data_IF_547708453454
#
_entry.id   IF_547708453454
#
_cell.length_a   1.000
_cell.length_b   1.000
_cell.length_c   1.000
_cell.angle_alpha   90.00
_cell.angle_beta   90.00
_cell.angle_gamma   90.00
#
_symmetry.space_group_name_H-M   'P 1'
#
loop_
_entity.id
_entity.type
_entity.pdbx_description
1 polymer ?
#
# COMPACT_ATOMS: atom_id res chain seq x y z
N UNK A 1 6.98 23.72 -4.48
CA UNK A 1 6.17 23.40 -3.69
C UNK A 1 4.93 23.49 -4.46
N UNK A 2 3.98 22.81 -4.13
CA UNK A 2 2.25 22.43 -3.78
C UNK A 2 1.85 23.46 -2.95
N UNK A 3 1.02 24.47 -2.93
CA UNK A 3 0.03 24.79 -1.54
C UNK A 3 -1.16 23.89 -2.00
N UNK A 4 -1.67 23.01 -1.16
CA UNK A 4 -3.20 22.15 -0.80
C UNK A 4 -3.83 22.93 0.02
N UNK A 5 -4.76 23.59 -0.09
CA UNK A 5 -5.81 23.36 1.59
C UNK A 5 -6.22 22.25 1.57
N UNK A 6 -6.57 22.16 3.11
CA UNK A 6 -6.80 21.16 3.62
C UNK A 6 -8.51 20.79 3.10
N UNK A 7 -8.78 19.75 3.37
CA UNK A 7 -10.84 19.15 2.49
C UNK A 7 -11.14 19.12 3.52
N UNK A 8 -10.30 18.76 4.85
CA UNK A 8 -11.35 18.81 6.26
C UNK A 8 -11.19 20.52 7.00
N UNK A 9 -10.19 20.80 7.31
CA UNK A 9 -10.56 22.10 8.19
C UNK A 9 -9.53 23.29 7.04
N UNK A 10 -9.55 23.17 5.89
CA UNK A 10 -9.65 24.16 5.31
C UNK A 10 -7.95 25.47 5.80
N UNK A 11 -7.05 24.56 6.10
CA UNK A 11 -5.74 25.10 6.29
C UNK A 11 -4.91 25.09 5.00
N UNK A 12 -4.24 26.31 4.81
CA UNK A 12 -3.19 25.73 3.66
C UNK A 12 -1.89 25.11 4.09
N UNK A 13 -1.64 24.08 3.44
CA UNK A 13 -0.62 23.04 3.80
C UNK A 13 0.53 23.05 2.53
N UNK A 14 2.10 23.14 2.48
CA UNK A 14 3.02 23.18 1.59
C UNK A 14 3.78 21.95 1.41
N UNK A 15 3.71 21.66 0.28
CA UNK A 15 4.49 20.27 0.19
C UNK A 15 5.15 20.09 -0.69
N UNK A 16 6.37 19.25 -1.02
CA UNK A 16 7.33 19.45 -2.29
C UNK A 16 7.02 19.08 -3.49
N UNK A 17 7.26 19.72 -3.95
CA UNK A 17 6.72 19.32 -5.56
C UNK A 17 7.81 17.96 -6.51
N UNK A 18 7.84 16.96 -5.83
CA UNK A 18 7.96 15.92 -6.48
C UNK A 18 7.34 15.33 -7.54
N UNK A 19 8.24 14.91 -8.86
CA UNK A 19 7.58 14.44 -10.13
C UNK A 19 7.36 12.77 -9.56
N UNK A 20 6.41 12.17 -10.88
CA UNK A 20 6.38 10.88 -10.91
C UNK A 20 7.17 9.93 -11.32
N UNK A 21 8.66 10.67 -11.96
CA UNK A 21 9.90 9.90 -12.17
C UNK A 21 10.79 10.35 -11.69
N UNK A 22 10.76 11.09 -9.84
CA UNK A 22 11.81 11.41 -9.40
C UNK A 22 13.25 10.03 -8.93
N UNK A 23 12.45 8.69 -9.25
CA UNK A 23 13.10 7.74 -8.90
C UNK A 23 12.84 6.13 -9.86
N UNK A 24 13.28 5.30 -9.85
CA UNK A 24 13.15 4.24 -10.32
C UNK A 24 14.00 3.14 -9.64
N UNK A 25 12.95 2.26 -9.65
CA UNK A 25 13.58 0.95 -9.16
C UNK A 25 14.17 -0.14 -9.96
N UNK A 26 15.15 -0.58 -9.78
CA UNK A 26 16.37 -0.99 -11.19
C UNK A 26 16.05 -2.51 -10.44
N UNK A 27 15.75 -2.78 -9.33
CA UNK A 27 15.41 -4.61 -8.26
C UNK A 27 14.54 -4.37 -7.85
N UNK A 28 14.36 -5.81 -7.70
CA UNK A 28 12.54 -5.07 -6.64
C UNK A 28 12.41 -7.06 -6.41
N UNK A 29 12.55 -7.48 -5.04
CA UNK A 29 11.90 -8.71 -4.19
C UNK A 29 10.61 -9.32 -5.05
N UNK A 30 10.02 -10.27 -5.33
CA UNK A 30 8.99 -10.89 -5.91
C UNK A 30 7.69 -10.17 -5.57
N UNK A 31 7.48 -9.69 -4.25
CA UNK A 31 6.24 -9.18 -3.76
C UNK A 31 6.28 -7.77 -4.02
N UNK A 32 7.63 -7.41 -4.83
CA UNK A 32 7.60 -5.87 -5.96
C UNK A 32 8.33 -4.96 -4.67
N UNK A 33 9.03 -5.26 -3.39
CA UNK A 33 9.84 -4.99 -2.78
C UNK A 33 10.78 -4.11 -3.08
N UNK A 34 11.04 -2.52 -3.23
CA UNK A 34 12.49 -2.38 -4.00
C UNK A 34 13.76 -2.64 -3.47
N UNK A 35 14.43 -3.33 -3.58
CA UNK A 35 16.00 -3.44 -3.25
C UNK A 35 17.32 -2.55 -3.64
N UNK A 36 16.42 -1.52 -5.00
CA UNK A 36 17.89 -0.69 -5.68
C UNK A 36 17.09 0.55 -5.93
N UNK A 37 17.41 1.44 -5.74
CA UNK A 37 16.64 2.58 -6.17
C UNK A 37 17.27 3.80 -7.20
N UNK A 38 17.38 4.05 -8.00
CA UNK A 38 18.24 5.87 -8.74
C UNK A 38 17.05 6.02 -8.92
N UNK A 39 17.78 7.86 -8.15
CA UNK A 39 17.16 9.17 -8.28
C UNK A 39 17.30 9.26 -9.13
N UNK A 40 16.39 9.72 -10.20
CA UNK A 40 16.22 10.31 -11.39
C UNK A 40 16.75 12.09 -11.36
N UNK A 41 16.38 12.33 -10.28
CA UNK A 41 16.64 14.49 -10.40
C UNK A 41 18.00 14.46 -9.26
N UNK A 42 18.73 14.96 -10.03
CA UNK A 42 19.81 15.66 -8.83
C UNK A 42 19.42 16.42 -7.80
N UNK A 43 18.74 16.83 -6.74
CA UNK A 43 18.06 17.57 -5.37
C UNK A 43 19.05 17.19 -4.50
N UNK A 44 19.20 18.17 -3.69
CA UNK A 44 19.13 17.40 -1.63
C UNK A 44 17.69 16.99 -1.08
N UNK A 45 17.78 15.89 -1.47
CA UNK A 45 16.35 15.08 -0.83
C UNK A 45 16.59 14.46 0.49
N UNK A 46 15.99 15.07 2.22
CA UNK A 46 16.60 14.47 2.99
C UNK A 46 16.69 12.45 2.60
N UNK A 47 17.42 12.82 3.77
CA UNK A 47 18.49 11.00 4.01
C UNK A 47 17.53 10.31 3.98
N UNK A 48 16.10 10.26 4.28
CA UNK A 48 15.41 9.65 5.02
C UNK A 48 14.32 9.47 3.88
N UNK A 49 14.40 10.01 2.82
CA UNK A 49 13.17 9.86 2.14
C UNK A 49 13.37 9.29 1.17
N UNK A 50 12.44 8.18 1.27
CA UNK A 50 12.68 6.69 0.28
C UNK A 50 11.07 6.47 -0.70
N UNK A 51 11.08 5.87 -1.89
CA UNK A 51 10.27 5.51 -2.52
C UNK A 51 8.71 5.12 -1.71
N UNK A 52 9.22 4.57 -0.22
CA UNK A 52 7.84 4.08 0.76
C UNK A 52 7.09 5.46 1.16
N UNK A 53 7.85 6.36 0.83
CA UNK A 53 6.96 7.71 1.97
C UNK A 53 6.64 8.86 1.34
N UNK A 54 7.50 9.23 0.42
CA UNK A 54 7.30 10.78 -0.48
C UNK A 54 6.52 11.16 -0.99
N UNK A 55 5.29 10.13 -1.03
CA UNK A 55 3.94 10.17 -1.53
C UNK A 55 2.69 10.84 -0.86
N UNK A 56 3.16 10.86 0.64
CA UNK A 56 1.86 11.95 1.67
C UNK A 56 2.07 13.21 1.43
N UNK A 57 0.88 13.48 1.89
CA UNK A 57 0.43 15.03 1.68
C UNK A 57 -0.29 15.08 2.98
N UNK A 58 0.14 15.41 4.14
CA UNK A 58 -0.14 15.07 6.03
C UNK A 58 -1.10 16.66 5.94
N UNK A 59 -1.96 17.38 6.63
CA UNK A 59 -2.44 18.34 6.99
C UNK A 59 -1.73 18.83 8.44
N UNK A 60 -1.22 19.79 8.66
CA UNK A 60 0.16 20.09 9.58
C UNK A 60 -1.43 20.44 10.99
N UNK A 61 -2.67 21.11 10.84
CA UNK A 61 -3.39 21.25 11.54
C UNK A 61 -4.80 20.15 12.57
N UNK A 62 -4.98 19.32 11.11
CA UNK A 62 -6.20 18.47 11.31
C UNK A 62 -5.39 16.59 10.77
N UNK A 63 -4.61 16.30 10.53
CA UNK A 63 -3.79 15.52 10.22
C UNK A 63 -4.41 14.90 9.23
N UNK A 64 -5.28 15.39 8.51
CA UNK A 64 -5.83 14.56 6.89
C UNK A 64 -4.71 13.85 6.24
N UNK A 65 -4.74 13.07 5.70
CA UNK A 65 -3.57 12.47 5.32
C UNK A 65 -4.06 12.60 3.62
N UNK A 66 -3.82 12.88 2.34
CA UNK A 66 -3.50 12.43 1.21
C UNK A 66 -2.58 11.95 0.52
N UNK A 67 -3.09 11.52 -0.72
CA UNK A 67 -1.41 10.97 -1.59
C UNK A 67 -1.34 12.07 -2.32
N UNK A 68 -0.53 12.93 -2.27
CA UNK A 68 0.53 14.10 -3.40
C UNK A 68 0.66 13.55 -5.19
N UNK A 69 0.59 12.33 -5.48
CA UNK A 69 0.24 12.03 -6.62
C UNK A 69 -1.20 11.23 -7.26
N UNK A 70 -2.25 11.71 -6.46
CA UNK A 70 -3.49 11.84 -6.67
C UNK A 70 -4.12 12.94 -7.26
N UNK A 71 -4.85 13.14 -8.56
CA UNK A 71 -5.11 14.18 -9.16
C UNK A 71 -6.18 14.98 -8.35
N UNK A 72 -7.61 13.77 -7.96
CA UNK A 72 -8.35 14.28 -7.14
C UNK A 72 -8.06 15.06 -6.02
N UNK A 73 -7.36 14.70 -5.18
CA UNK A 73 -6.62 15.31 -3.69
C UNK A 73 -5.98 16.25 -4.35
N UNK A 74 -5.03 16.96 -4.95
CA UNK A 74 -4.60 17.62 -5.88
C UNK A 74 -4.85 18.99 -6.18
N UNK A 75 -6.17 18.79 -6.34
CA UNK A 75 -6.96 19.40 -7.61
C UNK A 75 -8.20 19.43 -6.89
N UNK A 76 -8.78 19.09 -5.45
CA UNK A 76 -9.98 18.95 -5.02
C UNK A 76 -11.02 20.31 -5.00
N UNK A 77 -10.28 21.22 -4.77
CA UNK A 77 -10.86 22.66 -4.68
C UNK A 77 -11.43 23.44 -6.00
N UNK A 78 -11.29 22.78 -7.12
CA UNK A 78 -11.61 22.62 -8.71
C UNK A 78 -12.98 21.84 -8.44
N UNK A 79 -13.02 20.96 -7.77
CA UNK A 79 -14.16 20.27 -7.91
C UNK A 79 -14.67 19.79 -5.99
N UNK A 80 -14.69 20.53 -5.70
CA UNK A 80 -15.00 20.68 -4.12
C UNK A 80 -16.10 19.47 -4.31
N UNK A 81 -17.54 19.84 -4.94
CA UNK A 81 -18.43 19.08 -4.52
C UNK A 81 -18.79 17.35 -4.82
N UNK A 82 -18.02 17.54 -5.78
CA UNK A 82 -17.15 15.71 -6.17
C UNK A 82 -16.50 15.37 -4.79
N UNK A 83 -15.46 15.49 -4.33
CA UNK A 83 -14.19 15.33 -4.03
C UNK A 83 -14.87 14.85 -2.18
N UNK A 84 -15.64 16.33 -1.60
CA UNK A 84 -16.12 15.94 -0.55
C UNK A 84 -17.42 14.87 -0.46
N UNK A 85 -18.20 15.10 -1.31
CA UNK A 85 -18.96 13.89 -1.86
C UNK A 85 -18.73 12.54 -1.48
N UNK A 86 -17.27 12.40 -1.67
CA UNK A 86 -16.72 10.86 -1.17
C UNK A 86 -16.80 10.41 -0.22
N UNK A 87 -17.01 11.37 0.56
CA UNK A 87 -16.85 11.25 2.49
C UNK A 87 -18.26 11.31 3.07
N UNK A 88 -18.48 10.51 3.83
CA UNK A 88 -19.52 10.46 4.62
C UNK A 88 -19.46 11.58 5.39
N UNK A 89 -20.89 12.13 5.45
CA UNK A 89 -21.80 13.44 6.21
C UNK A 89 -20.98 13.81 7.50
N UNK A 90 -20.27 14.54 7.58
CA UNK A 90 -19.70 15.14 8.89
C UNK A 90 -18.32 14.17 9.38
N UNK A 91 -17.84 13.26 9.12
CA UNK A 91 -16.42 12.93 9.20
C UNK A 91 -15.46 13.83 8.89
N UNK A 92 -15.39 14.79 8.03
CA UNK A 92 -14.57 15.82 7.38
C UNK A 92 -14.38 16.67 8.83
N UNK A 93 -15.35 17.12 9.05
CA UNK A 93 -15.48 18.16 10.16
C UNK A 93 -15.03 17.66 11.70
N UNK A 94 -15.58 16.42 11.84
CA UNK A 94 -15.12 15.40 13.10
C UNK A 94 -13.66 15.43 13.33
N UNK A 95 -13.02 14.91 12.21
CA UNK A 95 -11.69 14.91 12.26
C UNK A 95 -11.01 16.32 12.70
N UNK A 96 -11.33 17.56 12.00
CA UNK A 96 -11.15 18.84 12.32
C UNK A 96 -11.00 18.89 13.37
N UNK A 97 -12.13 18.71 14.40
CA UNK A 97 -12.81 19.22 15.46
C UNK A 97 -11.70 17.97 16.41
N UNK A 98 -11.93 16.78 16.09
CA UNK A 98 -10.65 15.82 17.32
C UNK A 98 -9.77 16.36 17.15
N UNK A 99 -8.99 17.08 16.23
CA UNK A 99 -7.44 17.42 15.78
C UNK A 99 -7.66 19.02 17.28
N UNK A 100 -8.42 19.81 17.65
CA UNK A 100 -8.73 21.03 18.04
C UNK A 100 -9.11 20.21 19.27
N UNK A 101 -9.88 19.72 19.64
CA UNK A 101 -9.71 18.29 21.10
C UNK A 101 -8.50 18.25 21.14
N UNK A 102 -7.68 17.39 20.85
CA UNK A 102 -6.67 16.65 21.26
C UNK A 102 -6.91 15.06 21.43
N UNK A 103 -8.24 14.74 20.77
CA UNK A 103 -9.10 13.71 21.17
C UNK A 103 -9.37 12.62 19.72
N UNK A 104 -9.93 11.42 19.51
CA UNK A 104 -9.70 10.08 18.53
C UNK A 104 -8.26 9.46 18.60
N UNK A 105 -8.24 8.74 16.98
CA UNK A 105 -7.08 8.12 17.21
C UNK A 105 -5.70 8.13 16.48
N UNK A 106 -5.82 9.64 16.01
CA UNK A 106 -5.06 10.36 15.25
C UNK A 106 -4.31 11.11 16.76
N UNK A 107 -4.93 11.50 17.44
CA UNK A 107 -4.35 11.99 18.53
C UNK A 107 -2.99 10.84 19.01
N UNK A 108 -3.00 9.78 19.26
CA UNK A 108 -2.25 8.08 19.34
C UNK A 108 -1.24 8.65 18.69
N UNK A 109 -1.44 8.58 17.12
CA UNK A 109 -0.83 8.09 16.06
C UNK A 109 0.04 9.65 15.90
N UNK A 110 0.13 10.71 15.71
CA UNK A 110 0.67 11.55 15.68
C UNK A 110 1.85 12.03 17.01
N UNK A 111 1.67 11.36 17.54
CA UNK A 111 3.25 11.27 18.47
C UNK A 111 4.28 10.35 18.30
N UNK A 112 3.58 9.07 17.34
CA UNK A 112 5.10 9.44 16.04
C UNK A 112 5.41 9.93 14.69
N UNK A 113 4.70 11.08 14.78
CA UNK A 113 5.43 12.24 13.68
C UNK A 113 6.48 12.59 14.49
N UNK A 114 7.54 12.26 14.73
CA UNK A 114 8.59 12.56 14.72
C UNK A 114 9.81 13.11 14.03
N UNK A 115 10.49 14.33 13.81
CA UNK A 115 11.42 14.29 12.58
C UNK A 115 12.73 13.67 13.03
N UNK A 116 13.07 13.48 14.01
CA UNK A 116 14.73 12.33 14.23
C UNK A 116 14.14 11.04 14.58
N UNK A 117 12.98 10.58 13.73
CA UNK A 117 12.81 9.34 13.70
C UNK A 117 11.89 9.40 12.53
N UNK A 118 12.48 8.89 11.23
CA UNK A 118 11.87 9.02 10.10
C UNK A 118 11.38 7.61 9.74
N UNK A 119 11.50 6.38 10.83
CA UNK A 119 10.56 5.35 10.52
C UNK A 119 9.24 5.38 11.12
N UNK A 120 9.24 6.00 12.73
CA UNK A 120 8.45 6.28 13.33
C UNK A 120 7.30 6.82 12.55
N UNK A 121 7.36 8.11 11.82
CA UNK A 121 7.53 8.98 10.95
C UNK A 121 6.39 8.39 9.75
N UNK A 122 7.08 7.91 9.00
CA UNK A 122 6.78 7.37 8.00
C UNK A 122 5.36 6.05 8.13
N UNK A 123 5.69 5.32 9.03
CA UNK A 123 4.72 4.41 9.84
C UNK A 123 3.55 5.22 10.62
N UNK A 124 3.82 5.92 11.21
CA UNK A 124 2.47 6.90 11.34
C UNK A 124 1.84 7.68 10.19
N UNK A 125 2.55 8.40 8.92
CA UNK A 125 1.80 9.15 7.91
C UNK A 125 0.95 7.78 7.14
N UNK A 126 1.55 6.43 7.25
CA UNK A 126 0.76 5.59 6.75
C UNK A 126 -0.72 5.51 7.52
N UNK A 127 -0.59 5.12 8.42
CA UNK A 127 -2.02 5.18 9.29
C UNK A 127 -2.30 6.16 9.15
N UNK A 128 -2.57 7.71 9.22
CA UNK A 128 -3.00 8.88 9.04
C UNK A 128 -4.00 8.64 7.87
N UNK A 129 -3.45 8.28 6.36
CA UNK A 129 -3.78 8.03 4.86
C UNK A 129 -4.19 6.55 4.99
N UNK A 130 -4.52 5.67 5.55
CA UNK A 130 -5.34 4.52 5.67
C UNK A 130 -7.05 4.55 6.74
N UNK A 131 -6.45 5.76 7.47
CA UNK A 131 -7.59 6.40 8.27
C UNK A 131 -8.56 7.31 7.44
N UNK A 132 -7.88 8.10 7.11
CA UNK A 132 -8.49 9.30 6.14
C UNK A 132 -9.00 8.27 4.82
N UNK A 133 -8.49 7.69 4.25
CA UNK A 133 -9.51 6.72 3.44
C UNK A 133 -10.54 6.43 3.89
N UNK A 134 -10.38 5.48 4.77
CA UNK A 134 -11.71 5.23 5.74
C UNK A 134 -12.63 6.08 6.04
N UNK A 135 -13.02 7.32 5.65
CA UNK A 135 -13.51 8.41 6.05
C UNK A 135 -14.52 8.17 4.71
N UNK A 136 -13.90 7.64 3.53
CA UNK A 136 -14.79 7.84 2.41
C UNK A 136 -15.80 6.45 2.43
N UNK A 137 -17.16 6.89 1.50
CA UNK A 137 -18.20 6.36 1.47
C UNK A 137 -18.00 4.84 0.79
N UNK A 138 -17.00 4.93 -0.16
CA UNK A 138 -16.24 3.75 -0.97
C UNK A 138 -14.99 4.01 -0.93
N UNK A 139 -14.41 3.23 0.27
CA UNK A 139 -13.21 3.03 0.42
C UNK A 139 -12.29 2.58 -1.22
N UNK A 140 -11.04 2.84 -1.31
CA UNK A 140 -10.64 1.79 -2.51
C UNK A 140 -9.67 0.83 -2.07
N UNK A 141 -10.32 -0.02 -1.81
CA UNK A 141 -9.68 -1.67 -0.82
C UNK A 141 -8.11 -1.93 -1.67
N UNK A 142 -7.84 -1.29 -3.05
CA UNK A 142 -6.59 -1.26 -3.43
C UNK A 142 -5.61 -0.69 -3.08
N UNK A 143 -6.20 0.74 -2.52
CA UNK A 143 -5.01 1.54 -1.93
C UNK A 143 -4.45 1.08 -0.50
N UNK A 144 -5.86 1.11 0.05
CA UNK A 144 -5.34 0.51 1.59
C UNK A 144 -4.48 -0.85 1.69
N UNK A 145 -5.18 -1.93 0.55
CA UNK A 145 -3.70 -2.87 0.37
C UNK A 145 -2.02 -2.58 0.07
N UNK A 146 -1.67 -1.29 -0.86
CA UNK A 146 -1.19 -1.02 -1.43
C UNK A 146 0.15 -0.07 0.02
N UNK A 147 -0.75 0.52 0.90
CA UNK A 147 -0.55 0.94 2.14
C UNK A 147 0.37 -0.37 3.05
N UNK A 148 -0.78 -0.83 3.32
CA UNK A 148 -0.14 -1.85 3.86
C UNK A 148 1.35 -2.76 3.37
N UNK A 149 0.80 -2.92 2.29
CA UNK A 149 2.45 -3.61 2.11
C UNK A 149 3.80 -2.97 1.75
N UNK A 150 3.23 -1.69 1.70
CA UNK A 150 4.16 -0.61 1.75
C UNK A 150 4.96 -0.54 3.48
N UNK A 151 4.08 -0.73 4.26
CA UNK A 151 3.80 -0.53 5.94
C UNK A 151 4.88 -2.03 6.07
N UNK A 152 4.22 -2.98 5.96
CA UNK A 152 5.27 -4.45 5.61
C UNK A 152 7.00 -4.58 5.30
N UNK A 153 7.04 -3.82 3.80
CA UNK A 153 7.96 -3.57 3.65
C UNK A 153 8.80 -2.18 4.66
N UNK A 154 8.43 -1.13 5.01
CA UNK A 154 8.78 -0.35 6.19
C UNK A 154 9.64 -1.21 7.48
N UNK A 155 8.80 -2.36 8.01
CA UNK A 155 9.56 -3.03 8.80
C UNK A 155 10.46 -3.70 8.06
N UNK A 156 10.37 -4.64 6.69
CA UNK A 156 11.68 -5.11 6.47
C UNK A 156 12.88 -4.75 6.48
N UNK A 157 12.52 -3.31 6.41
CA UNK A 157 13.75 -2.30 6.17
C UNK A 157 14.80 -1.43 7.84
N UNK A 158 13.29 -1.85 8.21
CA UNK A 158 13.72 -1.29 9.68
C UNK A 158 15.08 -1.79 10.31
N UNK A 159 15.82 -2.49 10.10
CA UNK A 159 17.14 -2.96 10.91
C UNK A 159 18.20 -2.21 10.26
N UNK A 160 18.18 -1.62 8.50
CA UNK A 160 19.00 -0.58 7.98
C UNK A 160 18.38 0.88 8.59
N UNK A 161 17.13 0.98 8.56
CA UNK A 161 16.94 2.81 8.93
C UNK A 161 17.10 2.92 10.22
N UNK A 162 17.16 1.62 11.59
CA UNK A 162 17.04 1.99 12.63
C UNK A 162 19.05 2.18 12.46
N UNK A 163 19.59 1.11 12.18
CA UNK A 163 20.94 1.67 12.04
C UNK A 163 21.40 2.90 11.90
N UNK A 164 20.48 3.90 11.53
CA UNK A 164 21.36 5.15 10.31
C UNK A 164 20.99 5.85 11.38
N UNK A 165 19.35 6.31 11.67
CA UNK A 165 18.83 7.18 12.24
C UNK A 165 18.25 7.42 13.60
N UNK A 166 18.16 6.19 14.44
CA UNK A 166 17.37 6.10 15.53
C UNK A 166 17.61 4.65 15.87
N UNK A 167 17.65 4.00 17.40
CA UNK A 167 17.95 2.63 17.60
C UNK A 167 16.78 2.72 18.55
N UNK A 168 15.70 3.53 18.69
CA UNK A 168 14.09 3.40 19.47
C UNK A 168 13.39 4.39 18.95
N UNK A 169 12.52 3.96 18.25
CA UNK A 169 11.12 4.90 17.60
C UNK A 169 9.50 5.38 18.41
N UNK A 170 9.56 3.95 19.36
CA UNK A 170 8.63 4.81 20.33
C UNK A 170 7.04 4.00 19.46
N UNK A 171 7.32 3.60 17.66
CA UNK A 171 6.28 3.68 17.28
C UNK A 171 5.46 2.74 17.79
N UNK A 172 5.78 1.68 17.98
CA UNK A 172 5.17 -0.10 19.06
C UNK A 172 4.16 0.49 19.53
N UNK A 173 4.58 1.54 20.66
CA UNK A 173 4.15 1.96 21.73
C UNK A 173 2.73 2.87 21.58
N UNK A 174 2.84 3.41 20.20
CA UNK A 174 2.49 4.71 19.87
C UNK A 174 1.02 3.53 18.92
N UNK A 175 1.34 2.76 18.34
CA UNK A 175 0.30 1.92 17.57
C UNK A 175 -0.55 0.96 18.51
N UNK A 176 -0.20 0.79 19.55
CA UNK A 176 -0.72 -0.18 20.34
C UNK A 176 -1.67 0.60 21.57
N UNK A 177 -1.53 2.00 21.31
CA UNK A 177 -2.31 2.72 22.18
C UNK A 177 -3.11 3.42 21.28
N UNK A 178 -2.92 3.30 20.04
CA UNK A 178 -3.75 3.86 19.05
C UNK A 178 -5.08 2.62 18.75
N UNK A 179 -4.62 1.24 18.71
CA UNK A 179 -5.86 0.21 18.54
C UNK A 179 -6.74 -0.21 18.78
N UNK A 180 -6.64 -0.35 20.32
CA UNK A 180 -8.11 -0.01 21.04
C UNK A 180 -8.94 1.05 21.08
N UNK A 181 -8.76 2.36 20.25
CA UNK A 181 -9.75 3.62 19.75
C UNK A 181 -9.62 3.35 18.23
N UNK A 182 -9.10 2.78 17.53
CA UNK A 182 -8.83 2.76 15.72
C UNK A 182 -9.99 2.25 15.37
N UNK A 183 -10.74 0.97 15.96
CA UNK A 183 -11.36 0.15 15.51
C UNK A 183 -13.40 1.22 16.21
N UNK A 184 -13.23 2.27 16.88
CA UNK A 184 -14.60 2.27 17.32
C UNK A 184 -14.82 3.67 16.68
N UNK A 185 -13.63 4.54 15.79
CA UNK A 185 -13.91 5.56 15.54
C UNK A 185 -13.74 5.64 13.96
N UNK A 186 -13.53 4.39 13.24
CA UNK A 186 -13.75 4.30 11.95
C UNK A 186 -15.00 3.89 11.67
N UNK A 187 -16.26 4.47 10.48
CA UNK A 187 -17.35 3.86 9.98
C UNK A 187 -17.37 2.81 9.58
N UNK A 188 -18.45 1.91 9.66
CA UNK A 188 -18.92 0.65 9.17
C UNK A 188 -18.77 0.52 7.78
N UNK A 189 -18.03 -0.21 7.03
CA UNK A 189 -18.41 -0.20 6.06
C UNK A 189 -18.38 -1.57 5.32
N UNK A 190 -18.94 -1.83 4.65
CA UNK A 190 -19.40 -3.61 3.76
C UNK A 190 -18.37 -3.46 2.65
N UNK A 191 -17.90 -2.50 2.23
CA UNK A 191 -17.15 -2.47 0.91
C UNK A 191 -15.93 -3.26 1.04
N UNK A 192 -15.28 -3.84 2.51
CA UNK A 192 -13.79 -4.54 2.31
C UNK A 192 -13.93 -5.84 3.04
N UNK A 193 -12.81 -6.85 2.93
CA UNK A 193 -13.13 -7.92 3.88
C UNK A 193 -12.95 -8.28 5.27
N UNK A 194 -12.47 -6.99 5.78
CA UNK A 194 -12.47 -6.90 7.32
C UNK A 194 -11.97 -5.27 8.01
N UNK A 195 -12.08 -4.53 8.90
CA UNK A 195 -12.13 -3.63 9.29
C UNK A 195 -10.49 -3.30 8.90
N UNK A 196 -10.28 -2.18 8.68
CA UNK A 196 -8.66 -1.75 8.45
C UNK A 196 -8.19 -1.59 10.30
N UNK A 197 -7.19 -2.31 10.33
CA UNK A 197 -6.70 -2.28 11.50
C UNK A 197 -5.03 -2.18 11.52
N UNK A 198 -4.59 -1.90 13.19
CA UNK A 198 -2.89 -1.34 13.22
C UNK A 198 -1.82 -2.36 13.30
N UNK A 199 -1.62 -2.50 12.50
CA UNK A 199 -0.11 -3.91 12.25
C UNK A 199 1.03 -3.28 13.15
N UNK A 200 1.85 -4.03 13.78
CA UNK A 200 2.89 -3.67 14.68
C UNK A 200 4.44 -4.24 14.28
N UNK A 201 3.86 -5.20 13.35
CA UNK A 201 5.00 -6.04 12.71
C UNK A 201 5.19 -5.87 11.00
N UNK A 202 5.53 -6.69 10.30
CA UNK A 202 6.04 -7.25 9.08
C UNK A 202 4.69 -7.99 8.64
N UNK A 203 4.71 -9.05 9.41
CA UNK A 203 3.73 -9.95 9.26
C UNK A 203 2.31 -9.74 9.54
N UNK A 204 1.62 -8.78 10.63
CA UNK A 204 0.00 -8.20 10.85
C UNK A 204 0.30 -7.49 9.17
N UNK A 205 1.28 -6.80 8.91
CA UNK A 205 0.77 -5.80 7.83
C UNK A 205 0.85 -6.64 6.12
N UNK A 206 1.38 -7.55 6.35
CA UNK A 206 1.32 -8.74 4.73
C UNK A 206 0.09 -9.01 5.21
N UNK A 207 -0.47 -9.41 6.32
CA UNK A 207 -1.79 -10.41 6.53
C UNK A 207 -2.94 -9.37 6.19
N UNK A 208 -2.97 -7.98 6.44
CA UNK A 208 -3.62 -6.88 5.69
C UNK A 208 -3.83 -7.06 4.55
N UNK A 209 -2.39 -6.60 3.89
CA UNK A 209 -1.75 -5.98 2.79
C UNK A 209 -2.70 -7.10 1.37
N UNK A 210 -2.70 -8.69 1.98
CA UNK A 210 -3.08 -9.90 1.51
C UNK A 210 -4.61 -9.81 1.28
N UNK A 211 -5.34 -9.58 2.17
CA UNK A 211 -6.52 -9.71 2.72
C UNK A 211 -7.55 -8.47 2.18
N UNK A 212 -6.87 -7.46 2.01
CA UNK A 212 -7.50 -6.24 0.90
C UNK A 212 -7.36 -6.71 -0.86
N UNK A 213 -5.90 -7.33 -0.94
CA UNK A 213 -5.70 -8.00 -2.59
C UNK A 213 -7.12 -8.45 -3.05
N UNK A 214 -7.08 -10.10 -1.86
CA UNK A 214 -7.64 -10.84 -2.37
C UNK A 214 -9.15 -10.50 -2.55
N UNK A 215 -9.78 -9.04 -1.39
CA UNK A 215 -10.85 -8.45 -1.75
C UNK A 215 -11.15 -7.40 -3.14
N UNK A 216 -10.17 -6.78 -3.35
CA UNK A 216 -9.67 -5.85 -4.18
C UNK A 216 -10.16 -6.91 -5.69
N UNK A 217 -9.30 -8.13 -5.68
CA UNK A 217 -9.57 -9.14 -6.67
C UNK A 217 -10.72 -9.59 -6.85
N UNK A 218 -11.50 -9.88 -6.21
CA UNK A 218 -12.88 -10.68 -6.30
C UNK A 218 -13.87 -9.65 -6.37
N UNK A 219 -13.98 -7.98 -6.35
CA UNK A 219 -14.51 -6.79 -6.85
C UNK A 219 -13.98 -5.96 -8.10
N UNK A 220 -13.02 -6.79 -8.73
CA UNK A 220 -12.59 -6.23 -10.04
C UNK A 220 -13.93 -7.16 -10.70
N UNK A 221 -14.65 -6.36 -11.43
CA UNK A 221 -15.64 -6.56 -12.26
C UNK A 221 -14.89 -6.92 -14.12
N UNK A 222 -13.97 -5.99 -14.39
CA UNK A 222 -13.64 -5.75 -15.70
C UNK A 222 -12.10 -5.28 -16.12
N UNK A 223 -11.50 -5.58 -15.11
CA UNK A 223 -10.17 -5.67 -15.10
C UNK A 223 -9.52 -6.73 -16.20
N UNK A 224 -8.43 -6.04 -17.09
CA UNK A 224 -7.36 -6.54 -18.02
C UNK A 224 -7.11 -7.91 -17.35
N UNK A 225 -7.14 -9.23 -18.08
CA UNK A 225 -6.13 -10.08 -17.76
C UNK A 225 -5.01 -9.98 -17.17
N UNK A 226 -4.31 -9.03 -17.74
CA UNK A 226 -2.89 -8.95 -17.29
C UNK A 226 -3.03 -8.19 -15.90
N UNK A 227 -3.82 -7.31 -15.86
CA UNK A 227 -3.65 -7.07 -14.19
C UNK A 227 -4.56 -7.66 -13.11
N UNK A 228 -5.47 -8.91 -13.58
CA UNK A 228 -5.67 -9.72 -12.65
C UNK A 228 -4.70 -10.87 -12.35
N UNK A 229 -4.08 -10.82 -13.60
CA UNK A 229 -2.58 -12.28 -13.01
C UNK A 229 -1.51 -11.36 -12.31
N UNK A 230 -1.16 -10.79 -12.50
CA UNK A 230 -0.22 -9.72 -12.00
C UNK A 230 -0.77 -9.91 -10.53
N UNK A 231 -2.00 -8.96 -10.12
CA UNK A 231 -2.54 -9.28 -8.78
C UNK A 231 -2.29 -10.52 -8.11
N UNK A 232 -2.78 -11.65 -9.07
CA UNK A 232 -2.90 -12.97 -8.47
C UNK A 232 -1.28 -13.25 -8.13
N UNK A 233 -0.44 -13.53 -8.95
CA UNK A 233 1.02 -13.18 -8.55
C UNK A 233 1.69 -12.42 -7.22
N UNK A 234 1.10 -11.11 -7.39
CA UNK A 234 1.75 -10.66 -5.85
C UNK A 234 0.75 -11.10 -4.86
N UNK A 235 -0.26 -11.92 -4.79
CA UNK A 235 -1.14 -12.20 -4.01
C UNK A 235 -0.70 -13.62 -3.18
N UNK A 236 0.27 -14.50 -3.97
CA UNK A 236 0.83 -15.85 -3.65
C UNK A 236 2.31 -15.22 -3.68
N UNK A 237 3.11 -14.21 -3.38
CA UNK A 237 4.33 -13.90 -3.12
C UNK A 237 4.24 -13.00 -1.93
N UNK A 238 3.18 -12.51 -1.43
CA UNK A 238 2.70 -12.23 0.07
C UNK A 238 2.62 -13.56 0.79
N UNK A 239 1.44 -14.43 0.40
CA UNK A 239 1.56 -15.29 0.92
C UNK A 239 2.68 -16.32 1.10
N UNK A 240 3.73 -16.80 0.39
CA UNK A 240 5.11 -16.86 0.65
C UNK A 240 5.50 -16.43 2.04
N UNK A 241 5.93 -14.97 1.48
CA UNK A 241 6.75 -14.37 2.50
C UNK A 241 6.17 -14.48 3.80
N UNK A 242 4.61 -14.18 3.94
CA UNK A 242 3.98 -14.70 5.60
C UNK A 242 4.36 -15.75 5.86
N UNK A 243 4.73 -16.92 5.18
CA UNK A 243 5.13 -18.41 5.44
C UNK A 243 6.63 -18.33 6.01
N UNK A 244 6.89 -17.77 4.96
CA UNK A 244 8.66 -17.53 5.38
C UNK A 244 9.42 -17.10 6.92
N UNK A 245 8.20 -16.02 7.31
CA UNK A 245 8.65 -15.00 8.50
C UNK A 245 7.67 -15.90 9.92
N UNK A 246 6.50 -16.62 9.37
CA UNK A 246 6.29 -17.25 10.69
C UNK A 246 6.61 -18.83 10.78
N UNK A 247 6.77 -19.47 10.16
CA UNK A 247 6.51 -21.00 9.69
C UNK A 247 5.59 -21.63 10.11
N UNK A 248 4.67 -21.06 10.38
CA UNK A 248 3.11 -21.58 10.45
C UNK A 248 2.52 -22.70 9.34
N UNK A 249 2.29 -23.65 9.66
CA UNK A 249 1.80 -24.80 8.74
C UNK A 249 0.05 -24.46 8.11
N UNK A 250 -0.71 -23.10 9.21
CA UNK A 250 -1.75 -22.41 8.10
C UNK A 250 -1.61 -21.96 7.21
N UNK A 251 -0.36 -20.68 7.12
CA UNK A 251 0.15 -19.78 6.61
C UNK A 251 0.79 -20.69 5.19
N UNK A 252 1.97 -21.87 5.76
CA UNK A 252 1.87 -22.64 4.46
C UNK A 252 1.00 -22.89 3.45
N UNK A 253 -0.53 -23.69 4.02
CA UNK A 253 -1.30 -24.21 3.19
C UNK A 253 -2.28 -22.93 2.84
N UNK A 254 -1.93 -22.03 3.03
CA UNK A 254 -2.82 -20.56 2.32
C UNK A 254 -1.48 -20.35 1.91
N UNK A 255 -0.31 -19.79 1.39
CA UNK A 255 0.20 -19.82 0.74
C UNK A 255 0.31 -21.14 -0.84
N UNK A 256 0.58 -22.18 -0.56
CA UNK A 256 -0.13 -23.53 -1.35
C UNK A 256 -1.19 -23.09 -2.62
N UNK A 257 -2.75 -23.25 -1.66
CA UNK A 257 -3.90 -22.74 -2.23
C UNK A 257 -3.57 -21.17 -3.14
N UNK A 258 -2.98 -20.51 -3.24
CA UNK A 258 -2.82 -19.28 -3.53
C UNK A 258 -1.90 -19.82 -4.79
N UNK A 259 -0.82 -19.88 -4.83
CA UNK A 259 0.14 -20.43 -5.74
C UNK A 259 -0.86 -21.35 -6.80
N UNK A 260 -1.31 -22.33 -6.08
CA UNK A 260 -1.71 -23.56 -6.98
C UNK A 260 -3.65 -22.62 -7.76
N UNK A 261 -3.79 -21.90 -6.80
CA UNK A 261 -5.15 -21.53 -7.36
C UNK A 261 -4.75 -20.09 -8.78
N UNK A 262 -3.69 -19.08 -8.63
CA UNK A 262 -3.09 -18.32 -9.34
C UNK A 262 -2.22 -19.45 -10.81
N UNK A 263 -2.07 -20.54 -10.48
CA UNK A 263 -1.36 -21.83 -11.88
C UNK A 263 -2.57 -22.26 -12.49
N UNK A 264 -3.43 -22.17 -12.08
CA UNK A 264 -4.75 -22.91 -12.36
C UNK A 264 -5.43 -21.89 -13.51
N UNK A 265 -5.45 -20.20 -12.69
CA UNK A 265 -5.83 -19.64 -13.90
C UNK A 265 -5.37 -19.15 -14.57
N UNK A 266 -3.78 -19.12 -14.24
CA UNK A 266 -3.25 -18.82 -16.05
C UNK A 266 -3.52 -20.01 -16.54
N UNK A 267 -3.60 -21.32 -16.62
CA UNK A 267 -3.76 -22.37 -17.61
C UNK A 267 -5.11 -22.23 -18.10
N UNK A 268 -6.25 -21.94 -17.89
CA UNK A 268 -7.38 -20.96 -17.80
C UNK A 268 -7.41 -20.48 -18.80
N UNK A 269 -6.43 -19.51 -18.93
CA UNK A 269 -6.65 -17.96 -19.60
C UNK A 269 -5.38 -18.75 -21.21
N UNK A 270 -4.89 -19.88 -20.85
CA UNK A 270 -3.94 -20.25 -21.90
C UNK A 270 -4.33 -21.30 -22.94
N UNK A 271 -5.58 -22.13 -22.27
CA UNK A 271 -6.35 -23.03 -23.24
C UNK A 271 -7.78 -22.42 -23.55
N UNK A 272 -8.05 -21.11 -23.01
CA UNK A 272 -9.30 -20.36 -23.99
C UNK A 272 -8.98 -19.94 -25.17
N UNK A 273 -9.37 -20.47 -26.13
CA UNK A 273 -9.31 -20.23 -27.56
C UNK A 273 -9.62 -18.86 -27.67
N UNK A 274 -10.68 -18.22 -26.91
CA UNK A 274 -11.35 -16.56 -27.32
C UNK A 274 -10.29 -15.79 -26.75
N UNK A 275 -9.50 -16.21 -26.12
CA UNK A 275 -8.23 -15.00 -25.90
C UNK A 275 -6.98 -15.44 -26.75
N UNK A 276 -6.85 -14.07 -27.24
CA UNK A 276 -5.69 -14.01 -28.14
C UNK A 276 -4.48 -13.14 -27.50
N UNK A 277 -2.97 -13.79 -28.19
CA UNK A 277 -2.21 -12.81 -28.63
C UNK A 277 -1.32 -12.86 -27.15
N UNK A 278 -1.41 -11.39 -26.87
CA UNK A 278 -0.59 -10.71 -25.43
C UNK A 278 -1.23 -11.54 -24.29
N UNK A 279 -2.26 -11.83 -23.59
CA UNK A 279 -2.83 -12.13 -22.44
C UNK A 279 -2.64 -13.61 -21.95
N UNK A 280 -2.05 -14.23 -23.12
CA UNK A 280 -1.73 -15.62 -23.73
C UNK A 280 -0.42 -15.65 -22.67
N UNK A 281 0.32 -15.16 -23.57
CA UNK A 281 1.87 -15.07 -23.34
C UNK A 281 2.04 -14.47 -21.89
N UNK A 282 1.44 -13.74 -21.30
CA UNK A 282 1.47 -13.17 -20.15
C UNK A 282 1.28 -14.01 -19.11
N UNK A 283 -0.08 -14.77 -19.33
CA UNK A 283 -0.66 -16.16 -18.20
C UNK A 283 1.19 -17.46 -18.23
N UNK A 284 1.41 -17.67 -19.84
CA UNK A 284 2.80 -18.34 -19.69
C UNK A 284 3.99 -17.91 -18.82
N UNK A 285 4.19 -16.12 -19.09
CA UNK A 285 4.99 -15.95 -17.80
C UNK A 285 5.04 -16.60 -16.53
N UNK A 286 4.02 -15.84 -16.40
CA UNK A 286 2.96 -15.88 -14.75
C UNK A 286 2.73 -17.23 -14.27
N UNK A 287 2.54 -18.48 -15.32
CA UNK A 287 2.74 -19.64 -15.19
C UNK A 287 4.01 -19.76 -14.48
N UNK A 288 5.14 -19.69 -15.26
CA UNK A 288 6.73 -20.18 -14.90
C UNK A 288 6.71 -19.40 -13.62
N UNK A 289 6.74 -18.17 -13.05
CA UNK A 289 7.31 -18.03 -12.40
C UNK A 289 6.61 -18.13 -11.18
N UNK A 290 5.46 -18.50 -11.26
CA UNK A 290 4.13 -19.52 -10.14
C UNK A 290 4.88 -20.94 -9.59
N UNK A 291 4.96 -21.81 -11.48
CA UNK A 291 5.62 -22.63 -10.96
C UNK A 291 6.73 -22.93 -10.16
N UNK A 292 7.81 -22.50 -10.29
CA UNK A 292 9.02 -22.17 -9.82
C UNK A 292 8.98 -21.47 -8.12
N UNK A 293 8.26 -20.35 -7.83
CA UNK A 293 8.16 -20.11 -6.81
C UNK A 293 7.24 -20.82 -6.17
N UNK A 294 5.86 -21.48 -6.47
CA UNK A 294 5.19 -22.81 -5.71
C UNK A 294 6.24 -23.99 -5.53
N UNK A 295 7.19 -24.28 -6.30
CA UNK A 295 8.17 -25.18 -5.65
C UNK A 295 9.18 -24.81 -4.65
N UNK A 296 9.72 -23.59 -4.45
CA UNK A 296 10.13 -23.36 -3.46
C UNK A 296 9.92 -23.33 -2.29
N UNK A 297 8.33 -22.85 -2.04
CA UNK A 297 7.83 -23.16 -1.07
C UNK A 297 7.72 -24.04 -0.31
N UNK A 298 7.29 -25.28 -1.39
CA UNK A 298 7.20 -26.17 -1.18
C UNK A 298 8.78 -26.85 -0.51
N UNK A 299 9.70 -26.54 -0.79
CA UNK A 299 11.08 -26.68 -0.43
C UNK A 299 11.82 -26.13 0.52
N UNK A 300 11.39 -24.82 0.97
CA UNK A 300 11.10 -24.56 2.54
C UNK A 300 10.36 -25.02 3.27
N UNK A 301 9.25 -25.65 3.63
CA UNK A 301 8.33 -26.10 3.79
C UNK A 301 9.16 -27.44 4.48
N UNK A 302 10.05 -28.27 3.03
CA UNK A 302 10.62 -29.51 3.93
C UNK A 302 12.04 -29.17 4.38
N UNK A 303 12.41 -28.39 4.29
CA UNK A 303 13.96 -27.70 5.24
C UNK A 303 13.44 -27.75 6.67
N UNK A 304 12.12 -27.35 6.24
CA UNK A 304 11.88 -26.84 7.90
C UNK A 304 11.79 -27.62 8.70
N UNK A 305 10.42 -28.68 8.15
CA UNK A 305 9.94 -29.91 8.71
C UNK A 305 11.08 -30.67 8.87
N UNK A 306 12.63 -30.99 8.18
CA UNK A 306 14.02 -31.50 8.69
C UNK A 306 14.81 -30.43 9.72
N UNK A 307 13.84 -29.74 10.21
CA UNK A 307 14.95 -28.66 11.10
C UNK A 307 16.20 -27.99 10.40
N UNK A 308 15.98 -27.64 9.19
CA UNK A 308 17.48 -27.72 8.35
C UNK A 308 17.72 -26.22 8.32
N UNK A 309 17.19 -25.42 8.64
CA UNK A 309 17.02 -23.49 8.63
C UNK A 309 17.88 -22.95 9.02
N UNK A 310 18.90 -22.57 7.82
CA UNK A 310 19.40 -21.52 8.49
C UNK A 310 18.88 -20.18 9.03
N UNK A 311 19.29 -19.50 9.98
CA UNK A 311 18.46 -18.20 10.08
C UNK A 311 18.17 -17.81 9.13
N UNK A 312 17.00 -16.78 8.78
CA UNK A 312 16.53 -15.98 7.77
C UNK A 312 17.81 -15.03 8.44
N UNK A 313 18.85 -14.79 7.51
CA UNK A 313 20.10 -13.47 7.62
C UNK A 313 19.09 -12.46 7.32
N UNK A 314 18.78 -11.05 8.30
CA UNK A 314 18.44 -10.13 8.42
C UNK A 314 19.09 -9.19 6.66
N UNK A 315 18.26 -9.56 5.15
CA UNK A 315 19.00 -8.99 4.46
C UNK A 315 18.98 -7.60 4.65
N UNK A 316 19.67 -6.91 5.08
CA UNK A 316 20.16 -5.74 5.18
C UNK A 316 20.28 -5.41 3.79
N UNK A 317 19.30 -4.99 3.28
CA UNK A 317 19.26 -4.06 1.95
C UNK A 317 19.60 -2.77 2.37
N UNK A 318 21.20 -2.41 1.65
CA UNK A 318 21.38 -1.14 2.47
C UNK A 318 20.52 -0.37 1.89
N UNK A 319 19.76 1.04 2.44
CA UNK A 319 19.12 1.98 2.37
C UNK A 319 19.08 2.55 0.78
N UNK A 320 18.24 2.20 -0.08
CA UNK A 320 18.23 3.21 -1.05
C UNK A 320 18.59 4.78 -1.07
N UNK A 321 20.06 4.48 -0.69
CA UNK A 321 20.78 6.43 -0.14
C UNK A 321 20.36 6.70 -1.72
N UNK A 322 20.01 7.64 -0.85
CA UNK A 322 20.28 9.68 -2.25
C UNK A 322 21.68 9.52 -2.65
N UNK A 323 22.17 9.66 -3.96
CA UNK A 323 23.37 9.79 -3.99
C UNK A 323 24.59 11.37 -3.39
N UNK A 324 25.21 10.66 -2.68
CA UNK A 324 26.40 11.66 -2.55
C UNK A 324 26.99 12.38 -3.64
N UNK A 325 27.24 13.65 -3.20
CA UNK A 325 27.68 14.55 -4.12
C UNK A 325 29.13 14.16 -4.94
N UNK A 326 29.71 13.41 -5.88
CA UNK A 326 30.43 13.32 -6.40
C UNK A 326 30.81 14.64 -7.36
N UNK A 327 31.42 15.22 -7.35
CA UNK A 327 31.88 16.48 -8.29
C UNK A 327 32.71 16.47 -9.15
N UNK A 328 31.94 15.74 -10.38
CA UNK A 328 32.90 15.58 -11.96
C UNK A 328 31.88 16.39 -13.01
N UNK A 329 32.59 16.75 -14.43
CA UNK A 329 31.57 17.69 -15.28
C UNK A 329 31.08 16.52 -15.98
N UNK A 330 29.75 17.35 -16.28
CA UNK A 330 28.79 16.85 -17.13
C UNK A 330 29.14 17.31 -18.57
N UNK A 331 29.12 16.29 -19.74
CA UNK A 331 28.81 17.02 -20.95
C UNK A 331 27.56 17.07 -21.29
N UNK A 332 26.97 18.07 -22.02
CA UNK A 332 25.98 18.64 -22.40
C UNK A 332 24.94 17.84 -23.42
N UNK A 333 23.51 18.12 -23.01
CA UNK A 333 22.76 17.37 -23.93
C UNK A 333 21.89 18.60 -24.70
N UNK A 334 22.01 18.36 -26.06
CA UNK A 334 20.86 19.40 -26.48
C UNK A 334 19.74 19.47 -26.45
N UNK A 335 18.67 20.34 -26.56
CA UNK A 335 17.12 20.70 -26.42
C UNK A 335 16.89 20.75 -27.91
N UNK A 336 15.72 19.71 -27.85
CA UNK A 336 14.87 20.16 -29.28
C UNK A 336 13.14 19.96 -28.77
N UNK A 337 12.56 21.55 -28.96
CA UNK A 337 11.43 21.75 -29.02
C UNK A 337 10.64 21.76 -30.16
N UNK A 338 9.38 20.50 -29.74
CA UNK A 338 8.39 20.59 -30.45
C UNK A 338 6.83 20.79 -30.18
N UNK A 339 6.14 21.40 -30.43
CA UNK A 339 4.71 21.77 -30.19
C UNK A 339 4.38 20.99 -30.64
N UNK A 340 3.23 20.25 -30.65
CA UNK A 340 1.45 19.79 -31.72
C UNK A 340 0.53 19.99 -30.72
N UNK A 341 -0.08 21.11 -30.80
CA UNK A 341 -1.98 20.55 -30.47
C UNK A 341 -2.39 19.33 -30.98
N UNK A 342 -3.04 18.82 -30.39
CA UNK A 342 -4.32 17.65 -30.73
C UNK A 342 -5.42 17.51 -29.57
N UNK A 343 -6.26 18.39 -30.51
CA UNK A 343 -7.62 18.76 -30.03
C UNK A 343 -8.50 17.16 -29.79
N UNK A 344 -9.08 16.56 -29.12
CA UNK A 344 -9.28 15.59 -28.50
C UNK A 344 -11.03 15.83 -28.07
N UNK A 345 -12.02 15.04 -28.41
CA UNK A 345 -13.13 15.40 -28.35
C UNK A 345 -13.86 14.49 -27.22
N UNK A 346 -14.81 15.11 -26.58
CA UNK A 346 -15.77 14.62 -25.51
C UNK A 346 -16.81 13.75 -26.28
N UNK A 347 -16.49 11.97 -25.48
CA UNK A 347 -17.61 11.57 -25.78
C UNK A 347 -18.52 11.80 -24.05
N UNK A 348 -20.29 11.31 -24.12
CA UNK A 348 -20.40 11.33 -23.05
C UNK A 348 -20.25 10.52 -22.06
N UNK A 349 -20.85 10.26 -21.14
CA UNK A 349 -20.23 9.13 -19.84
C UNK A 349 -21.87 8.17 -19.92
N UNK A 350 -21.10 6.71 -19.78
CA UNK A 350 -22.13 5.51 -19.81
C UNK A 350 -23.62 5.70 -18.60
N UNK A 351 -24.69 5.48 -18.73
CA UNK A 351 -25.92 5.05 -18.07
C UNK A 351 -25.76 3.82 -16.82
N UNK A 352 -25.94 4.42 -15.44
CA UNK A 352 -25.24 3.77 -14.20
C UNK A 352 -27.05 2.38 -13.88
N UNK A 353 -26.70 1.10 -13.89
CA UNK A 353 -27.68 0.34 -13.63
C UNK A 353 -27.47 0.20 -12.09
N UNK A 354 -28.58 -0.20 -11.26
CA UNK A 354 -28.80 0.34 -10.17
C UNK A 354 -28.23 -1.48 -9.59
N UNK A 355 -27.41 -1.19 -7.96
CA UNK A 355 -26.62 -2.68 -7.31
C UNK A 355 -27.80 -3.57 -7.42
N UNK A 356 -27.44 -4.87 -6.89
CA UNK A 356 -27.54 -6.00 -6.26
C UNK A 356 -27.92 -5.87 -5.08
N UNK A 357 -28.99 -6.85 -4.83
CA UNK A 357 -29.46 -6.50 -3.22
C UNK A 357 -28.48 -6.97 -1.91
N UNK A 358 -28.16 -6.36 -1.06
CA UNK A 358 -27.72 -6.98 -0.10
C UNK A 358 -27.51 -8.16 0.65
N UNK A 359 -26.50 -9.09 0.84
CA UNK A 359 -26.66 -10.31 1.50
C UNK A 359 -26.67 -10.48 3.13
N UNK A 360 -27.26 -11.71 3.68
CA UNK A 360 -27.37 -11.20 5.26
C UNK A 360 -26.09 -11.13 6.15
N UNK A 361 -26.13 -10.09 6.99
CA UNK A 361 -25.63 -9.66 8.04
C UNK A 361 -25.16 -10.46 8.72
N UNK A 362 -23.52 -11.06 8.66
CA UNK A 362 -23.09 -12.17 9.84
C UNK A 362 -23.00 -11.17 11.04
N UNK A 363 -23.54 -11.59 12.25
CA UNK A 363 -23.07 -10.90 13.31
C UNK A 363 -21.96 -10.79 13.87
N UNK A 364 -21.49 -9.50 14.43
CA UNK A 364 -19.93 -8.96 14.74
C UNK A 364 -19.43 -10.14 15.97
N UNK A 365 -20.23 -10.39 16.33
CA UNK A 365 -19.15 -12.21 17.64
C UNK A 365 -18.89 -13.20 16.69
N UNK A 366 -19.29 -13.54 15.25
CA UNK A 366 -18.83 -14.39 14.42
C UNK A 366 -17.61 -14.01 13.79
N UNK A 367 -17.40 -12.87 13.93
CA UNK A 367 -16.18 -12.06 13.17
C UNK A 367 -15.31 -11.98 14.04
N UNK A 368 -15.56 -11.73 15.41
CA UNK A 368 -14.63 -11.69 16.92
C UNK A 368 -14.37 -13.30 17.02
N UNK A 369 -15.29 -14.38 17.07
CA UNK A 369 -14.13 -15.78 16.90
C UNK A 369 -13.48 -16.21 15.94
N UNK A 370 -13.84 -15.77 14.91
CA UNK A 370 -12.78 -15.94 13.67
C UNK A 370 -11.45 -14.97 13.81
N UNK A 371 -11.10 -14.28 14.32
CA UNK A 371 -10.09 -13.42 14.64
C UNK A 371 -9.30 -14.08 15.79
N UNK A 372 -9.89 -14.29 17.02
CA UNK A 372 -9.30 -15.32 17.98
C UNK A 372 -9.22 -17.04 18.02
N UNK A 373 -9.54 -16.96 16.38
CA UNK A 373 -9.08 -18.15 15.69
C UNK A 373 -7.68 -18.21 14.84
N UNK A 374 -7.76 -16.77 15.40
CA UNK A 374 -6.24 -16.36 13.80
C UNK A 374 -5.38 -16.20 14.78
N UNK A 375 -5.19 -15.98 16.34
CA UNK A 375 -4.10 -16.28 17.20
C UNK A 375 -3.64 -17.68 17.86
#
# INVERSE_FOLDING_TARGET
MYTIVCPACNCENKFPRLKRDIYRTRNTEPDGHPLEVKWMVKSEFPEWLTPLNFFWGVCERCFYTGQLDDADFRQWEKNSKKFLGMYHDGLLDNLAAQADTGQGPMKAIIKGLVPEDPFGTAIAQFYLGIFSECLKTAPIAGNIARFYLRIAWLYRDAPGILQQFAANTGIKEVLEEAGPIWDKELPPNSSYPLPPGVATNEVGALRYAMAYFEWNFRSLSSASYEDEMRLMVLIAEIGYRVYELTNEDNDFQKGQTLFSGSMQKCLSVINDKTIEGGAVNKAKDSLEKLGERGRELGLLKQRRDKGQDLPVDPVISPLPTAPQNGSGPSPDAPEENADTDVVVAESPPPEVEPAPAAAPEESLDSLKQKIDQMD
#
